data_IF_864569848953
#
_entry.id   IF_864569848953
#
_cell.length_a   1.000
_cell.length_b   1.000
_cell.length_c   1.000
_cell.angle_alpha   90.00
_cell.angle_beta   90.00
_cell.angle_gamma   90.00
#
_symmetry.space_group_name_H-M   'P 1'
#
loop_
_entity.id
_entity.type
_entity.pdbx_description
1 polymer ?
#
# COMPACT_ATOMS: atom_id res chain seq x y z
N UNK A 1 8.92 -4.10 -47.03
CA UNK A 1 10.07 -3.95 -45.56
C UNK A 1 9.29 -3.69 -44.42
N UNK A 2 8.33 -4.03 -43.84
CA UNK A 2 7.45 -3.57 -42.79
C UNK A 2 8.39 -3.52 -41.51
N UNK A 3 8.53 -1.89 -40.66
CA UNK A 3 9.70 -1.81 -39.48
C UNK A 3 9.04 -2.40 -38.24
N UNK A 4 9.57 -3.48 -37.84
CA UNK A 4 9.10 -3.99 -36.61
C UNK A 4 8.70 -3.00 -35.15
N UNK A 5 8.14 -3.65 -34.36
CA UNK A 5 7.63 -2.64 -33.56
C UNK A 5 8.94 -2.78 -32.21
N UNK A 6 8.69 -1.59 -31.54
CA UNK A 6 10.09 -1.68 -30.37
C UNK A 6 9.38 -2.46 -29.22
N UNK A 7 9.62 -3.28 -29.02
CA UNK A 7 9.82 -4.28 -27.82
C UNK A 7 10.88 -4.06 -26.70
N UNK A 8 10.94 -2.85 -26.65
CA UNK A 8 12.13 -2.77 -25.80
C UNK A 8 11.72 -1.50 -24.98
N UNK A 9 10.55 -1.23 -24.23
CA UNK A 9 9.96 -0.57 -22.93
C UNK A 9 9.44 -0.70 -21.69
N UNK A 10 9.48 -2.05 -21.63
CA UNK A 10 8.97 -2.85 -20.34
C UNK A 10 9.39 -2.97 -19.12
N UNK A 11 10.64 -2.47 -18.55
CA UNK A 11 11.95 -3.09 -17.72
C UNK A 11 12.06 -1.82 -17.24
N UNK A 12 11.71 -0.68 -17.39
CA UNK A 12 12.78 0.16 -16.47
C UNK A 12 11.52 0.49 -14.97
N UNK A 13 11.90 -0.54 -14.40
CA UNK A 13 11.27 -0.26 -13.11
C UNK A 13 12.39 -0.03 -12.16
N UNK A 14 13.12 1.00 -11.91
CA UNK A 14 14.01 1.88 -10.65
C UNK A 14 13.04 1.38 -10.01
N UNK A 15 13.76 0.88 -8.79
CA UNK A 15 13.61 0.75 -7.14
C UNK A 15 13.14 2.08 -6.74
N UNK A 16 12.20 2.55 -7.17
CA UNK A 16 11.62 3.74 -6.41
C UNK A 16 11.18 3.33 -4.54
N UNK A 17 11.86 4.06 -4.00
CA UNK A 17 11.50 3.46 -2.42
C UNK A 17 9.87 4.80 -2.37
N UNK A 18 9.00 3.96 -2.57
CA UNK A 18 7.40 4.74 -2.62
C UNK A 18 7.18 4.56 -0.72
N UNK A 19 7.12 5.70 -0.36
CA UNK A 19 7.00 6.77 0.61
C UNK A 19 5.20 6.19 0.78
N UNK A 20 4.28 5.47 2.10
CA UNK A 20 3.69 5.12 2.03
C UNK A 20 2.84 5.90 3.81
N UNK A 21 1.88 6.62 3.52
CA UNK A 21 1.26 7.29 4.37
C UNK A 21 -0.19 5.83 5.11
N UNK A 22 -0.18 5.49 5.75
CA UNK A 22 -0.96 4.40 6.55
C UNK A 22 -2.50 5.28 7.64
N UNK A 23 -3.45 5.24 7.94
CA UNK A 23 -4.32 5.46 8.86
C UNK A 23 -4.98 4.49 9.66
N UNK A 24 -5.51 4.38 10.54
CA UNK A 24 -5.84 3.76 11.06
C UNK A 24 -6.49 3.77 12.57
N UNK A 25 -7.52 2.94 13.26
CA UNK A 25 -7.73 3.14 14.60
C UNK A 25 -7.35 1.76 15.44
N UNK A 26 -6.94 1.54 17.02
CA UNK A 26 -6.73 0.90 17.67
C UNK A 26 -7.31 1.04 18.81
N UNK A 27 -8.18 0.09 19.43
CA UNK A 27 -8.68 -0.09 20.92
C UNK A 27 -7.69 -0.84 21.96
N UNK A 28 -7.17 -0.84 22.51
CA UNK A 28 -6.32 -1.57 23.48
C UNK A 28 -7.04 -2.06 24.91
N UNK A 29 -6.73 -3.00 25.39
CA UNK A 29 -7.28 -3.13 26.71
C UNK A 29 -6.09 -3.76 27.49
N UNK A 30 -6.08 -2.80 28.79
CA UNK A 30 -5.00 -2.64 29.53
C UNK A 30 -5.49 -3.38 31.31
N UNK A 31 -4.96 -4.57 31.72
CA UNK A 31 -4.87 -4.76 32.81
C UNK A 31 -3.25 -4.98 33.61
N UNK A 32 -3.11 -4.80 34.85
CA UNK A 32 -2.29 -5.12 35.07
C UNK A 32 -1.00 -4.37 34.79
N UNK A 33 -1.30 -3.24 33.26
CA UNK A 33 0.12 -2.55 33.45
C UNK A 33 0.11 -3.33 32.32
N UNK A 34 -0.30 -4.43 31.05
CA UNK A 34 -0.10 -5.12 30.39
C UNK A 34 -1.19 -5.50 29.35
N UNK A 35 -0.80 -5.07 28.39
CA UNK A 35 -1.85 -4.77 26.89
C UNK A 35 -2.85 -6.57 27.14
N UNK A 36 -3.90 -6.86 27.34
CA UNK A 36 -4.67 -8.31 27.38
C UNK A 36 -5.22 -8.83 25.73
N UNK A 37 -5.85 -7.23 25.98
CA UNK A 37 -6.53 -7.92 24.57
C UNK A 37 -6.34 -6.11 23.32
N UNK A 38 -6.56 -6.50 21.88
CA UNK A 38 -6.34 -5.56 21.00
C UNK A 38 -7.43 -5.69 20.16
N UNK A 39 -7.84 -4.50 19.50
CA UNK A 39 -8.63 -4.54 17.94
C UNK A 39 -8.29 -3.74 17.60
N UNK A 40 -8.01 -3.56 16.18
CA UNK A 40 -7.40 -2.74 14.94
C UNK A 40 -8.02 -2.78 13.72
N UNK A 41 -8.12 -1.52 13.24
CA UNK A 41 -8.56 -0.99 11.82
C UNK A 41 -7.81 -0.55 11.12
N UNK A 42 -7.15 -0.97 10.01
CA UNK A 42 -6.29 -0.20 8.77
C UNK A 42 -7.12 -0.16 7.83
N UNK A 43 -6.98 1.29 7.13
CA UNK A 43 -7.20 1.83 5.87
C UNK A 43 -6.49 1.32 4.83
N UNK A 44 -6.98 -0.44 4.74
CA UNK A 44 -6.65 -1.29 3.51
C UNK A 44 -6.60 -0.57 2.07
N UNK A 45 -7.72 -0.10 2.00
CA UNK A 45 -8.02 0.66 0.81
C UNK A 45 -7.52 1.68 0.25
N UNK A 46 -6.90 3.01 1.01
CA UNK A 46 -6.03 3.68 1.10
C UNK A 46 -4.40 2.93 0.71
N UNK A 47 -4.37 2.38 1.32
CA UNK A 47 -2.93 1.90 1.02
C UNK A 47 -3.07 0.54 -0.32
N UNK A 48 -3.60 0.29 -0.66
CA UNK A 48 -4.05 -0.95 -1.83
C UNK A 48 -3.58 0.20 -2.90
N UNK A 49 -4.55 1.31 -2.59
CA UNK A 49 -4.71 2.30 -3.56
C UNK A 49 -3.03 3.35 -4.19
N UNK A 50 -2.61 3.41 -2.83
CA UNK A 50 -1.20 3.85 -2.92
C UNK A 50 -0.30 2.65 -3.62
N UNK A 51 -0.46 1.68 -3.71
CA UNK A 51 0.65 0.35 -3.89
C UNK A 51 0.12 0.48 -5.40
N UNK A 52 -0.50 1.15 -5.63
CA UNK A 52 -1.31 1.14 -7.65
C UNK A 52 -1.92 -0.48 -7.64
N UNK A 53 -2.61 -1.21 -7.18
CA UNK A 53 -2.72 -2.39 -6.97
C UNK A 53 -4.73 -1.94 -7.12
N UNK A 54 -5.14 -0.93 -6.53
CA UNK A 54 -6.81 -0.54 -6.96
C UNK A 54 -6.43 1.11 -7.62
N UNK A 55 -7.37 1.17 -8.36
CA UNK A 55 -7.64 2.94 -8.33
C UNK A 55 -8.20 3.70 -7.17
N UNK A 56 -7.13 4.69 -7.07
CA UNK A 56 -7.96 6.07 -6.42
C UNK A 56 -8.63 6.66 -7.07
N UNK A 57 -9.80 7.08 -5.88
CA UNK A 57 -10.68 7.86 -6.79
C UNK A 57 -10.12 9.53 -6.95
N UNK A 58 -10.49 10.08 -7.82
CA UNK A 58 -9.73 11.56 -7.97
C UNK A 58 -10.16 12.54 -7.33
#
# INVERSE_FOLDING_TARGET
MAPMPRVANVYRRTLVFLRMEQTGISIMRVQEGKIVEGWSRADELGLLQQLGLLPATP
#
